data_IF_779978363542
#
_entry.id   IF_779978363542
#
_cell.length_a   1.000
_cell.length_b   1.000
_cell.length_c   1.000
_cell.angle_alpha   90.00
_cell.angle_beta   90.00
_cell.angle_gamma   90.00
#
_symmetry.space_group_name_H-M   'P 1'
#
loop_
_entity.id
_entity.type
_entity.pdbx_description
1 polymer ?
#
# COMPACT_ATOMS: atom_id res chain seq x y z
N UNK A 1 -6.73 -9.74 22.28
CA UNK A 1 -5.55 -9.50 21.66
C UNK A 1 -5.79 -10.65 20.48
N UNK A 2 -5.86 -10.50 19.17
CA UNK A 2 -5.63 -11.76 18.54
C UNK A 2 -4.57 -11.99 18.17
N UNK A 3 -4.01 -13.69 18.19
CA UNK A 3 -2.73 -13.82 18.47
C UNK A 3 -1.84 -13.85 16.91
N UNK A 4 -2.55 -13.60 15.51
CA UNK A 4 -2.43 -13.32 14.45
C UNK A 4 -1.68 -11.39 14.87
N UNK A 5 -2.53 -10.68 14.81
CA UNK A 5 -2.39 -9.27 15.44
C UNK A 5 -1.26 -8.59 16.35
N UNK A 6 -1.03 -9.79 17.39
CA UNK A 6 0.00 -9.56 18.37
C UNK A 6 1.44 -9.76 17.84
N UNK A 7 1.51 -11.31 16.93
CA UNK A 7 2.54 -10.88 15.94
C UNK A 7 2.88 -9.87 15.21
N UNK A 8 1.62 -9.76 14.32
CA UNK A 8 1.92 -8.54 13.46
C UNK A 8 2.24 -7.28 13.95
N UNK A 9 2.01 -6.96 15.29
CA UNK A 9 2.60 -6.10 16.45
C UNK A 9 3.84 -5.89 16.49
N UNK A 10 4.30 -7.32 17.08
CA UNK A 10 5.71 -7.41 17.35
C UNK A 10 6.63 -7.41 16.19
N UNK A 11 6.09 -7.94 15.08
CA UNK A 11 7.22 -7.82 14.15
C UNK A 11 7.23 -6.22 13.49
N UNK A 12 6.50 -5.40 13.71
CA UNK A 12 6.55 -3.93 13.32
C UNK A 12 7.01 -3.14 14.11
N UNK A 13 8.78 -2.85 13.14
CA UNK A 13 9.86 -2.19 13.77
C UNK A 13 9.18 -0.94 14.69
N UNK A 14 10.03 -0.14 15.72
CA UNK A 14 9.44 0.66 16.99
C UNK A 14 9.60 2.09 16.09
N UNK A 15 9.18 2.54 15.43
CA UNK A 15 9.27 3.72 15.05
C UNK A 15 8.20 4.98 15.05
N UNK A 16 8.10 5.95 14.56
CA UNK A 16 7.35 7.19 15.05
C UNK A 16 6.27 6.86 14.90
N UNK A 17 5.88 6.31 13.21
CA UNK A 17 4.63 5.95 12.85
C UNK A 17 3.91 4.40 13.25
N UNK A 18 4.15 3.81 14.52
CA UNK A 18 3.75 2.57 14.91
C UNK A 18 2.70 3.35 16.27
N UNK A 19 1.80 4.20 15.80
CA UNK A 19 0.52 5.00 16.42
C UNK A 19 -0.49 3.78 16.24
N UNK A 20 -1.89 4.64 17.09
CA UNK A 20 -3.39 4.08 16.84
C UNK A 20 -3.11 2.33 17.32
N UNK A 21 -2.66 1.81 17.47
CA UNK A 21 -3.05 0.43 17.76
C UNK A 21 -4.32 0.15 18.18
N UNK A 22 -4.80 1.00 19.02
CA UNK A 22 -6.65 0.38 19.12
C UNK A 22 -7.45 0.54 18.13
N UNK A 23 -7.08 1.72 16.66
CA UNK A 23 -7.93 1.74 15.49
C UNK A 23 -7.56 0.61 14.71
N UNK A 24 -6.22 0.18 14.70
CA UNK A 24 -5.63 -1.15 13.87
C UNK A 24 -6.59 -2.28 14.24
N UNK A 25 -6.38 -2.58 15.53
CA UNK A 25 -7.36 -3.59 16.16
C UNK A 25 -9.01 -4.10 16.05
N UNK A 26 -9.44 -2.62 15.82
CA UNK A 26 -11.03 -2.45 15.65
C UNK A 26 -10.90 -2.66 13.98
N UNK A 27 -9.96 -2.41 13.17
CA UNK A 27 -10.40 -2.61 11.72
C UNK A 27 -10.02 -4.05 11.66
N UNK A 28 -8.99 -4.46 12.05
CA UNK A 28 -8.92 -6.18 12.12
C UNK A 28 -9.46 -6.80 12.00
N UNK A 29 -10.33 -6.62 13.58
CA UNK A 29 -11.24 -7.43 13.62
C UNK A 29 -12.73 -7.11 12.90
N UNK A 30 -12.67 -6.07 12.18
CA UNK A 30 -13.93 -6.04 11.86
C UNK A 30 -13.59 -5.97 9.98
N UNK A 31 -12.86 -6.49 10.20
CA UNK A 31 -12.34 -7.27 8.69
C UNK A 31 -11.91 -8.68 8.68
N UNK A 32 -11.71 -9.19 9.78
CA UNK A 32 -11.66 -10.61 9.77
C UNK A 32 -10.46 -11.51 9.32
N UNK A 33 -9.29 -10.00 9.91
CA UNK A 33 -7.98 -10.73 8.98
C UNK A 33 -7.09 -11.26 9.80
N UNK A 34 -7.69 -11.81 10.67
CA UNK A 34 -6.98 -13.30 11.41
C UNK A 34 -6.71 -14.65 10.60
N UNK A 35 -7.81 -14.70 9.82
CA UNK A 35 -7.49 -15.99 8.90
C UNK A 35 -5.97 -15.51 8.09
N UNK A 36 -6.22 -14.47 7.72
CA UNK A 36 -4.72 -13.87 6.69
C UNK A 36 -4.23 -13.16 7.72
N UNK A 37 -3.23 -13.95 8.77
CA UNK A 37 -2.27 -13.46 10.39
C UNK A 37 -1.40 -13.50 9.44
N UNK A 38 -1.33 -15.06 8.93
CA UNK A 38 -0.16 -15.76 8.71
C UNK A 38 0.92 -14.88 6.78
N UNK A 39 -0.35 -14.53 6.14
CA UNK A 39 0.01 -13.29 4.75
C UNK A 39 0.15 -12.23 5.30
N UNK A 40 -0.47 -11.65 6.13
CA UNK A 40 0.10 -10.57 6.75
C UNK A 40 1.52 -10.33 7.40
N UNK A 41 2.05 -11.17 8.50
CA UNK A 41 2.95 -11.10 9.06
C UNK A 41 4.37 -11.83 7.86
N UNK A 42 3.71 -12.41 6.78
CA UNK A 42 5.05 -12.81 5.85
C UNK A 42 5.27 -11.56 4.77
N UNK A 43 4.55 -10.79 4.50
CA UNK A 43 4.58 -9.37 4.06
C UNK A 43 5.22 -8.79 4.36
N UNK A 44 4.85 -8.68 5.64
CA UNK A 44 5.70 -7.56 6.26
C UNK A 44 7.04 -7.86 6.97
N UNK A 45 7.52 -9.37 6.84
CA UNK A 45 9.03 -9.47 6.96
C UNK A 45 9.75 -9.56 5.82
N UNK A 46 8.96 -9.57 4.51
CA UNK A 46 10.02 -9.35 3.10
C UNK A 46 9.87 -7.48 3.11
N UNK A 47 9.15 -6.78 3.14
CA UNK A 47 8.94 -5.52 3.02
C UNK A 47 10.03 -4.51 4.02
N UNK A 48 10.04 -5.24 4.96
CA UNK A 48 11.11 -4.60 6.00
C UNK A 48 12.25 -5.02 5.28
N UNK A 49 12.75 -5.83 4.64
CA UNK A 49 14.24 -6.32 4.08
C UNK A 49 14.32 -5.60 2.84
N UNK A 50 13.00 -4.91 2.30
CA UNK A 50 13.11 -3.93 1.04
C UNK A 50 14.14 -2.56 1.87
N UNK A 51 15.41 -1.75 0.44
CA UNK A 51 15.10 -0.64 0.89
C UNK A 51 14.45 0.56 1.41
N UNK A 52 13.39 0.68 0.79
CA UNK A 52 12.43 1.34 0.64
C UNK A 52 11.62 1.69 1.90
N UNK A 53 11.65 0.46 2.15
CA UNK A 53 11.49 0.09 4.46
C UNK A 53 12.89 0.87 5.39
N UNK A 54 13.38 0.46 4.91
CA UNK A 54 14.87 1.11 5.45
C UNK A 54 15.17 2.60 5.44
N UNK A 55 14.81 2.78 4.42
CA UNK A 55 15.06 4.47 4.27
C UNK A 55 13.83 5.61 4.83
N UNK A 56 13.59 4.91 5.57
CA UNK A 56 12.43 5.16 6.28
C UNK A 56 10.74 5.41 5.31
N UNK A 57 10.66 5.27 4.39
CA UNK A 57 9.01 4.97 3.66
C UNK A 57 8.62 4.01 4.29
N UNK A 58 8.30 3.56 5.13
CA UNK A 58 7.08 2.95 6.06
C UNK A 58 5.76 3.51 6.07
N UNK A 59 4.79 2.92 5.68
CA UNK A 59 3.69 3.28 5.88
C UNK A 59 3.00 2.82 7.13
N UNK A 60 1.87 3.52 7.84
CA UNK A 60 1.20 3.53 8.78
C UNK A 60 1.09 1.97 9.00
N UNK A 61 0.69 1.21 10.03
CA UNK A 61 0.06 0.10 9.91
C UNK A 61 -1.11 -0.10 9.73
N UNK A 62 -1.99 1.16 10.01
CA UNK A 62 -3.45 1.48 9.77
C UNK A 62 -3.34 0.93 7.89
N UNK A 63 -3.06 1.65 7.33
CA UNK A 63 -1.87 2.21 6.49
C UNK A 63 -1.85 0.74 5.40
N UNK A 64 -1.23 -0.30 5.70
CA UNK A 64 -0.87 -1.26 5.26
C UNK A 64 -2.15 -2.17 5.34
N UNK A 65 -2.81 -1.96 6.91
CA UNK A 65 -3.51 -2.82 6.85
C UNK A 65 -5.63 -2.44 5.96
N UNK A 66 -5.29 -1.44 5.80
CA UNK A 66 -6.71 -0.93 4.76
C UNK A 66 -6.15 -0.76 3.20
N UNK A 67 -5.19 -0.69 2.98
CA UNK A 67 -4.45 -1.23 1.35
C UNK A 67 -4.25 -2.43 1.48
N UNK A 68 -4.44 -3.14 2.23
CA UNK A 68 -4.02 -4.87 2.05
C UNK A 68 -2.77 -5.53 0.97
N UNK A 69 -1.57 -4.34 1.74
CA UNK A 69 -0.90 -4.60 0.85
C UNK A 69 -0.07 -6.28 1.19
N UNK A 70 -0.30 -6.78 1.94
CA UNK A 70 -0.09 -8.34 2.12
C UNK A 70 -0.62 -9.34 0.71
N UNK A 71 -1.85 -8.77 0.00
CA UNK A 71 -2.46 -9.04 -0.89
C UNK A 71 -1.40 -9.07 -2.36
N UNK A 72 -0.85 -8.07 -2.23
CA UNK A 72 0.36 -7.47 -3.58
C UNK A 72 1.10 -8.06 -3.87
N UNK A 73 1.99 -8.69 -3.00
CA UNK A 73 2.83 -9.47 -2.86
C UNK A 73 2.25 -10.88 -3.15
N UNK A 74 0.70 -11.18 -3.26
CA UNK A 74 0.57 -12.29 -3.99
C UNK A 74 -0.35 -12.31 -5.38
N UNK A 75 0.31 -11.40 -5.89
CA UNK A 75 -0.13 -11.13 -6.98
C UNK A 75 0.70 -11.12 -8.53
N UNK A 76 1.67 -11.76 -7.53
CA UNK A 76 2.64 -12.02 -9.28
C UNK A 76 2.60 -13.01 -9.17
N UNK A 77 1.96 -14.20 -9.89
CA UNK A 77 2.35 -15.26 -10.80
C UNK A 77 1.19 -15.09 -11.91
N UNK A 78 -0.52 -14.26 -11.73
CA UNK A 78 -0.71 -14.05 -13.37
C UNK A 78 -1.52 -12.57 -13.29
N UNK A 79 -1.28 -12.01 -14.77
CA UNK A 79 -1.80 -11.60 -15.57
C UNK A 79 -1.24 -9.92 -15.45
N UNK A 80 -0.86 -9.39 -15.70
CA UNK A 80 -0.55 -8.02 -17.03
C UNK A 80 -0.63 -6.62 -16.27
N UNK A 81 0.22 -6.22 -15.80
CA UNK A 81 0.15 -4.64 -15.24
C UNK A 81 -0.57 -3.64 -16.44
N UNK A 82 -1.18 -2.76 -14.93
CA UNK A 82 -1.99 -1.62 -15.29
C UNK A 82 -0.75 -0.80 -14.96
N UNK A 83 0.04 0.35 -15.91
CA UNK A 83 1.21 1.19 -15.63
C UNK A 83 -0.06 2.34 -16.52
N UNK A 84 0.00 3.46 -16.04
CA UNK A 84 -0.98 4.49 -16.19
C UNK A 84 0.72 5.14 -16.78
N UNK A 85 0.89 6.09 -18.37
CA UNK A 85 1.93 6.82 -18.25
C UNK A 85 1.12 7.52 -19.38
N UNK A 86 1.44 9.44 -18.85
CA UNK A 86 -0.01 10.14 -19.19
C UNK A 86 1.34 11.00 -20.36
N UNK A 87 0.25 11.05 -21.73
CA UNK A 87 0.55 12.03 -22.82
C UNK A 87 -0.36 13.22 -22.53
N UNK A 88 -0.56 13.99 -21.86
CA UNK A 88 -1.37 15.53 -22.14
C UNK A 88 -0.91 16.09 -23.36
N UNK A 89 -1.92 16.32 -24.58
CA UNK A 89 -1.65 16.88 -25.73
C UNK A 89 -3.11 18.34 -25.49
N UNK A 90 -2.74 19.19 -25.19
CA UNK A 90 -3.60 19.98 -25.26
C UNK A 90 -3.69 20.77 -26.83
N UNK A 91 -4.84 20.05 -27.37
CA UNK A 91 -5.37 20.33 -28.59
C UNK A 91 -6.29 21.54 -28.25
N UNK A 92 -5.36 22.58 -28.35
CA UNK A 92 -6.20 24.08 -28.46
C UNK A 92 -6.05 24.46 -30.02
N UNK A 93 -7.29 23.77 -30.81
CA UNK A 93 -7.57 24.24 -31.99
C UNK A 93 -8.35 25.78 -32.34
N UNK A 94 -7.46 26.72 -32.56
CA UNK A 94 -8.56 27.54 -32.33
C UNK A 94 -8.03 28.47 -33.95
N UNK A 95 -8.31 28.36 -35.14
CA UNK A 95 -8.20 28.87 -36.14
C UNK A 95 -8.21 30.33 -36.50
N UNK A 96 -8.33 31.29 -35.54
CA UNK A 96 -8.80 32.52 -35.84
C UNK A 96 -7.65 33.42 -36.31
N UNK A 97 -7.44 33.84 -37.63
CA UNK A 97 -6.90 34.38 -38.07
C UNK A 97 -5.41 34.90 -38.79
N UNK A 98 -5.30 34.63 -40.05
CA UNK A 98 -4.33 35.42 -41.12
C UNK A 98 -3.50 34.92 -42.58
N UNK A 99 -4.16 34.67 -43.63
CA UNK A 99 -3.99 36.06 -44.41
C UNK A 99 -4.08 35.74 -45.92
N UNK A 100 -4.12 36.67 -45.99
CA UNK A 100 -3.83 37.58 -47.98
C UNK A 100 -3.61 36.76 -49.49
N UNK A 101 -4.47 36.68 -49.94
CA UNK A 101 -3.34 37.10 -51.20
C UNK A 101 -5.07 37.97 -52.32
#
# INVERSE_FOLDING_TARGET
>A
MPPGFAEFWAAWPRGERKAAKAECLKRWKARGLEADAAAIVSALNAQKLTKKWQDGYDPAPLTFLNQRRWLDDVADTNAKGSGPDGGAERGHDDPRFKGAK
#
